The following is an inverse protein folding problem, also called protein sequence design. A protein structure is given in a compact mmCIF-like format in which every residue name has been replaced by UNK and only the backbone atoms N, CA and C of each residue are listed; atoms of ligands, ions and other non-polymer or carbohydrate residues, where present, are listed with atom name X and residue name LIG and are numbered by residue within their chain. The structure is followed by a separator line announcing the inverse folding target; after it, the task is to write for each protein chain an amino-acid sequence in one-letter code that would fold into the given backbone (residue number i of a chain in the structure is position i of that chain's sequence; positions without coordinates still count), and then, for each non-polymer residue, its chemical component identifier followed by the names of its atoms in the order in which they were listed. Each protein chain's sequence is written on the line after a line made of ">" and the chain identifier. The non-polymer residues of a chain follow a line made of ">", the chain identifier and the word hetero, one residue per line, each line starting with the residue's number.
data_IF_252309502227
#
_entry.id   IF_252309502227
#
_cell.length_a   1.000
_cell.length_b   1.000
_cell.length_c   1.000
_cell.angle_alpha   90.00
_cell.angle_beta   90.00
_cell.angle_gamma   90.00
#
_symmetry.space_group_name_H-M   'P 1'
#
loop_
_entity.id
_entity.type
_entity.pdbx_description
1 polymer ?
#
# COMPACT_ATOMS: atom_id res chain seq x y z
N UNK A 1 52.08 34.39 -30.59
CA UNK A 1 50.57 34.37 -29.55
C UNK A 1 49.95 33.04 -29.74
N UNK A 2 50.22 31.91 -28.66
CA UNK A 2 49.02 30.75 -28.76
C UNK A 2 47.90 31.21 -28.14
N UNK A 3 46.65 30.70 -28.82
CA UNK A 3 45.52 30.70 -28.07
C UNK A 3 45.40 29.17 -27.22
N UNK A 4 44.49 29.04 -26.43
CA UNK A 4 44.46 28.59 -26.06
C UNK A 4 42.95 28.09 -25.37
N UNK A 5 42.53 26.97 -26.17
CA UNK A 5 41.23 26.62 -26.43
C UNK A 5 40.98 25.30 -24.99
N UNK A 6 40.18 26.20 -24.05
CA UNK A 6 39.45 25.27 -23.01
C UNK A 6 38.31 24.69 -23.72
N UNK A 7 38.71 22.98 -23.69
CA UNK A 7 37.34 22.15 -23.86
C UNK A 7 36.59 21.92 -22.70
N UNK A 8 35.37 22.58 -22.38
CA UNK A 8 34.67 22.47 -21.29
C UNK A 8 33.64 21.12 -21.80
N UNK A 9 33.92 20.10 -20.61
CA UNK A 9 33.29 18.86 -20.71
C UNK A 9 31.70 18.74 -20.19
N UNK A 10 30.65 18.84 -20.52
CA UNK A 10 29.62 18.69 -19.55
C UNK A 10 29.63 17.20 -18.96
N UNK A 11 29.44 17.14 -17.36
CA UNK A 11 28.72 16.44 -16.60
C UNK A 11 27.41 15.91 -16.75
N UNK A 12 27.35 14.66 -17.13
CA UNK A 12 26.13 14.01 -16.91
C UNK A 12 25.20 14.16 -15.43
N UNK A 13 24.37 14.39 -15.70
CA UNK A 13 23.40 14.81 -14.37
C UNK A 13 22.84 13.40 -14.26
N UNK A 14 23.25 12.72 -13.29
CA UNK A 14 22.82 11.14 -12.72
C UNK A 14 21.14 11.47 -12.01
N UNK A 15 19.87 11.86 -12.89
CA UNK A 15 18.70 11.29 -12.80
C UNK A 15 18.67 10.22 -11.21
N UNK A 16 18.83 10.93 -10.09
CA UNK A 16 18.46 9.80 -8.58
C UNK A 16 16.85 9.61 -8.93
N UNK A 17 17.02 8.14 -9.46
CA UNK A 17 15.42 7.54 -9.01
C UNK A 17 15.44 7.15 -8.24
N UNK A 18 14.28 7.74 -6.67
CA UNK A 18 14.23 7.50 -5.62
C UNK A 18 13.66 6.05 -5.64
N UNK A 19 14.37 4.66 -5.47
CA UNK A 19 13.80 3.69 -4.80
C UNK A 19 13.12 3.95 -4.05
N UNK A 20 11.98 3.16 -3.80
CA UNK A 20 10.78 3.36 -2.68
C UNK A 20 11.35 2.43 -1.91
N UNK A 21 12.46 2.93 -0.81
CA UNK A 21 12.98 2.00 -0.19
C UNK A 21 12.10 0.75 0.91
N UNK A 22 12.16 -0.02 1.50
CA UNK A 22 11.01 -0.74 2.47
C UNK A 22 11.02 0.13 3.73
N UNK A 23 11.64 0.78 4.12
CA UNK A 23 11.43 1.12 4.96
C UNK A 23 10.59 2.78 4.67
N UNK A 24 10.23 3.26 3.63
CA UNK A 24 9.12 3.79 3.48
C UNK A 24 7.78 3.23 3.52
N UNK A 25 7.67 2.22 2.90
CA UNK A 25 6.51 1.12 3.17
C UNK A 25 6.33 0.72 4.39
N UNK A 26 7.44 0.29 5.65
CA UNK A 26 6.91 -0.12 6.91
C UNK A 26 6.64 1.05 7.42
N UNK A 27 7.53 2.00 7.53
CA UNK A 27 7.22 3.49 8.23
C UNK A 27 5.44 4.35 7.84
N UNK A 28 5.47 3.92 6.33
CA UNK A 28 3.94 4.43 5.84
C UNK A 28 2.35 3.61 6.37
N UNK A 29 3.04 1.80 6.42
CA UNK A 29 1.87 1.07 7.19
C UNK A 29 2.03 1.51 8.42
N UNK A 30 2.98 1.08 9.00
CA UNK A 30 3.25 2.13 10.61
C UNK A 30 2.03 3.29 10.97
N UNK A 31 2.71 4.28 10.35
CA UNK A 31 1.65 5.86 10.01
C UNK A 31 -0.13 5.12 10.15
N UNK A 32 -0.49 4.53 8.97
CA UNK A 32 -1.76 4.10 8.84
C UNK A 32 -1.94 3.16 10.08
N UNK A 33 -1.60 2.08 10.38
CA UNK A 33 -2.06 1.38 11.48
C UNK A 33 -1.81 2.04 12.99
N UNK A 34 -1.52 2.98 13.40
CA UNK A 34 -1.32 3.89 14.77
C UNK A 34 -2.20 5.00 14.46
N UNK A 35 -2.62 5.06 13.55
CA UNK A 35 -3.27 6.14 13.30
C UNK A 35 -4.29 6.44 13.18
N UNK A 36 -5.22 4.63 12.54
CA UNK A 36 -6.55 4.32 12.49
C UNK A 36 -6.65 3.92 14.13
N UNK A 37 -6.02 2.80 14.39
CA UNK A 37 -5.71 2.32 16.02
C UNK A 37 -6.46 3.43 17.21
N UNK A 38 -5.04 4.55 17.22
CA UNK A 38 -5.41 5.29 18.04
C UNK A 38 -6.85 6.40 17.91
N UNK A 39 -7.51 6.28 16.73
CA UNK A 39 -8.55 6.69 16.11
C UNK A 39 -9.82 6.00 16.78
N UNK A 40 -9.49 4.77 17.09
CA UNK A 40 -10.92 3.76 17.75
C UNK A 40 -11.32 2.82 17.16
N UNK A 41 -10.52 2.58 15.68
CA UNK A 41 -10.52 1.76 14.42
C UNK A 41 -10.40 0.44 15.15
N UNK A 42 -10.78 -0.51 14.57
CA UNK A 42 -10.68 -2.32 15.09
C UNK A 42 -9.74 -2.35 14.43
N UNK A 43 -9.23 -3.49 14.90
CA UNK A 43 -7.84 -4.40 14.25
C UNK A 43 -8.22 -4.51 12.71
N UNK A 44 -8.90 -5.26 12.27
CA UNK A 44 -9.21 -5.36 11.03
C UNK A 44 -9.16 -4.62 9.79
N UNK A 45 -9.86 -3.57 10.39
CA UNK A 45 -10.09 -2.33 9.15
C UNK A 45 -9.24 -1.61 9.37
N UNK A 46 -7.96 -1.05 10.48
CA UNK A 46 -6.80 -0.31 10.33
C UNK A 46 -5.41 -1.14 9.87
N UNK A 47 -5.50 -2.66 9.97
CA UNK A 47 -4.75 -3.82 9.42
C UNK A 47 -4.91 -3.54 7.68
N UNK A 48 -6.02 -3.92 6.90
CA UNK A 48 -6.20 -3.79 5.95
C UNK A 48 -5.74 -3.38 5.32
N UNK A 49 -6.20 -1.81 5.59
CA UNK A 49 -5.41 -0.21 4.74
C UNK A 49 -4.03 -0.02 5.29
N UNK A 50 -3.36 -0.32 6.45
CA UNK A 50 -1.55 -0.38 6.39
C UNK A 50 -1.56 -1.71 5.20
N UNK A 51 -1.81 -2.90 5.59
CA UNK A 51 -1.25 -4.29 4.73
C UNK A 51 -1.57 -3.00 3.12
N UNK A 52 -3.00 -3.36 2.32
CA UNK A 52 -2.78 -2.67 0.94
C UNK A 52 -1.89 -1.81 0.29
N UNK A 53 -1.19 -0.69 1.72
CA UNK A 53 -0.56 0.22 1.44
C UNK A 53 1.21 -0.40 1.26
N UNK A 54 1.15 -1.28 2.44
CA UNK A 54 2.69 -1.81 2.28
C UNK A 54 2.47 -2.64 1.30
N UNK A 55 1.81 -3.75 0.74
CA UNK A 55 1.50 -4.41 -0.37
C UNK A 55 2.16 -4.14 -1.66
N UNK A 56 1.43 -2.66 -1.81
CA UNK A 56 1.35 -1.87 -3.30
C UNK A 56 2.48 -1.20 -3.24
N UNK A 57 3.39 -0.83 -2.03
CA UNK A 57 4.92 -0.25 -2.11
C UNK A 57 6.16 -0.92 -1.85
N UNK A 58 5.95 -2.36 -1.46
CA UNK A 58 6.93 -3.34 -1.54
C UNK A 58 7.41 -3.72 -3.24
N UNK A 59 8.37 -3.06 -3.81
CA UNK A 59 8.95 -2.86 -4.87
C UNK A 59 9.74 -4.48 -4.92
N UNK A 60 9.11 -5.38 -4.38
CA UNK A 60 9.56 -7.01 -4.97
C UNK A 60 8.30 -7.63 -5.56
N UNK A 61 9.08 -8.47 -6.66
CA UNK A 61 8.69 -9.23 -7.51
C UNK A 61 7.74 -10.84 -6.74
N UNK A 62 8.33 -10.90 -5.42
CA UNK A 62 7.20 -11.50 -4.40
C UNK A 62 6.22 -10.36 -3.78
N UNK A 63 5.08 -10.66 -3.43
CA UNK A 63 3.81 -9.73 -2.45
C UNK A 63 4.34 -9.94 -1.47
N UNK A 64 4.29 -8.69 -0.70
CA UNK A 64 4.79 -9.32 0.57
C UNK A 64 3.78 -9.39 1.54
N UNK A 65 4.26 -10.78 2.12
CA UNK A 65 2.65 -11.38 3.18
C UNK A 65 2.80 -10.57 4.44
N UNK A 66 1.26 -11.15 4.93
CA UNK A 66 0.96 -10.64 5.78
C UNK A 66 1.87 -10.39 7.06
N UNK A 67 2.63 -11.82 7.48
CA UNK A 67 3.34 -11.71 8.53
C UNK A 67 4.50 -10.90 8.21
N UNK A 68 5.40 -10.56 7.20
CA UNK A 68 5.93 -9.89 6.97
C UNK A 68 5.40 -8.51 6.91
N UNK A 69 4.75 -8.03 6.45
CA UNK A 69 4.04 -7.07 6.60
C UNK A 69 3.83 -6.58 8.59
N UNK A 70 3.73 -7.23 8.99
CA UNK A 70 3.50 -7.64 10.49
C UNK A 70 4.64 -7.03 10.95
N UNK A 71 6.16 -7.79 11.08
CA UNK A 71 7.64 -7.52 11.41
C UNK A 71 7.33 -6.07 11.04
N UNK A 72 7.01 -5.49 9.94
CA UNK A 72 7.96 -3.71 9.03
C UNK A 72 7.34 -3.44 9.89
N UNK A 73 5.69 -3.11 10.09
CA UNK A 73 5.06 -1.95 11.36
C UNK A 73 5.66 -2.02 12.95
N UNK A 74 5.96 -3.32 13.41
CA UNK A 74 6.26 -3.37 14.51
C UNK A 74 7.75 -3.00 14.50
N UNK A 75 8.88 -3.07 13.64
CA UNK A 75 9.75 -2.73 13.29
C UNK A 75 10.09 -1.32 13.67
N UNK A 76 9.58 -0.71 12.51
CA UNK A 76 9.01 0.77 12.50
C UNK A 76 8.46 1.10 13.78
N UNK A 77 7.63 1.00 14.23
CA UNK A 77 6.89 1.67 15.72
C UNK A 77 8.07 1.39 16.75
N UNK A 78 8.83 0.43 16.91
CA UNK A 78 10.05 0.38 17.73
C UNK A 78 10.75 0.76 17.74
N UNK A 79 11.79 1.31 16.46
CA UNK A 79 12.58 2.20 15.97
C UNK A 79 12.37 3.75 16.52
N UNK A 80 11.44 3.90 16.42
CA UNK A 80 10.58 5.32 16.28
C UNK A 80 9.52 5.82 17.11
N UNK A 81 9.57 5.13 18.49
CA UNK A 81 8.32 5.05 19.16
C UNK A 81 7.47 6.49 19.50
N UNK A 82 8.65 7.76 19.64
CA UNK A 82 8.31 9.09 19.75
C UNK A 82 7.30 9.38 18.80
N UNK A 83 7.27 8.72 17.02
CA UNK A 83 6.54 8.98 15.98
C UNK A 83 5.21 8.34 15.99
N UNK A 84 5.29 6.84 17.01
CA UNK A 84 4.24 6.53 17.29
C UNK A 84 3.51 6.55 18.59
N UNK A 85 3.27 7.73 19.49
CA UNK A 85 3.24 7.29 20.57
C UNK A 85 1.67 6.09 20.88
N UNK A 86 1.68 5.95 22.09
CA UNK A 86 0.43 5.00 22.24
C UNK A 86 0.48 3.51 21.38
N UNK A 87 1.40 3.41 20.20
CA UNK A 87 0.93 2.35 19.29
C UNK A 87 0.94 1.26 19.75
N UNK A 88 2.39 1.03 20.97
CA UNK A 88 2.81 -0.36 21.06
C UNK A 88 1.91 -1.07 21.75
N UNK A 89 0.65 -0.71 22.18
CA UNK A 89 -0.16 -1.40 22.77
C UNK A 89 -0.81 -2.27 21.65
N UNK A 90 -0.79 -1.78 20.35
CA UNK A 90 -1.79 -2.29 19.49
C UNK A 90 -1.19 -3.08 18.73
N UNK A 91 0.08 -3.70 18.85
CA UNK A 91 1.58 -4.37 17.91
C UNK A 91 0.71 -6.04 18.14
N UNK A 92 0.45 -6.28 19.51
CA UNK A 92 -0.20 -7.58 19.60
C UNK A 92 -0.96 -8.54 18.77
N UNK A 93 -1.57 -7.34 18.39
CA UNK A 93 -3.01 -7.88 17.42
C UNK A 93 -2.05 -7.99 16.04
N UNK A 94 -0.97 -7.66 15.70
CA UNK A 94 -0.74 -8.36 13.99
C UNK A 94 0.09 -9.76 14.31
N UNK A 95 -0.13 -10.35 15.49
CA UNK A 95 0.41 -11.43 15.13
C UNK A 95 -1.18 -12.44 16.15
N UNK A 96 -2.03 -11.47 16.34
CA UNK A 96 -3.14 -12.41 17.35
C UNK A 96 -4.36 -13.03 16.55
N UNK A 97 -4.49 -13.14 15.48
CA UNK A 97 -5.28 -13.70 14.71
C UNK A 97 -5.31 -14.72 13.46
N UNK A 98 -5.71 -15.70 13.70
CA UNK A 98 -5.43 -16.88 12.66
C UNK A 98 -6.47 -16.01 11.29
N UNK A 99 -5.48 -15.79 10.03
CA UNK A 99 -6.02 -15.46 8.82
C UNK A 99 -6.88 -14.07 8.49
N UNK A 100 -6.64 -13.05 8.71
CA UNK A 100 -7.28 -12.03 8.05
C UNK A 100 -7.30 -12.87 6.52
N UNK A 101 -8.97 -12.71 6.46
CA UNK A 101 -9.43 -12.50 5.29
C UNK A 101 -8.40 -11.59 4.17
N UNK A 102 -7.78 -12.36 3.09
CA UNK A 102 -7.32 -11.50 2.49
C UNK A 102 -8.43 -10.34 1.72
N UNK A 103 -8.78 -9.38 2.19
CA UNK A 103 -9.60 -8.39 1.73
C UNK A 103 -9.11 -7.86 0.56
N UNK A 104 -9.23 -9.11 -0.77
CA UNK A 104 -9.36 -8.55 -2.07
C UNK A 104 -10.65 -7.71 -2.12
N UNK A 105 -10.49 -6.57 -2.92
CA UNK A 105 -11.84 -5.97 -3.29
C UNK A 105 -13.16 -6.79 -3.61
N UNK A 106 -13.86 -7.72 -3.13
CA UNK A 106 -14.64 -7.97 -3.65
C UNK A 106 -16.01 -6.92 -3.98
N UNK A 107 -15.69 -7.33 -5.48
CA UNK A 107 -17.21 -6.30 -6.52
C UNK A 107 -18.27 -7.14 -5.98
N UNK A 108 -18.94 -6.35 -4.98
CA UNK A 108 -20.78 -6.44 -4.68
C UNK A 108 -21.18 -6.16 -5.86
N UNK A 109 -21.31 -7.11 -6.51
CA UNK A 109 -22.64 -7.29 -7.37
C UNK A 109 -23.25 -8.62 -7.15
N UNK A 110 -24.90 -8.34 -6.58
CA UNK A 110 -25.83 -8.91 -5.81
C UNK A 110 -26.52 -9.47 -7.32
N UNK A 111 -26.02 -10.30 -8.04
CA UNK A 111 -26.81 -11.07 -9.46
C UNK A 111 -27.95 -11.82 -8.28
N UNK A 112 -29.13 -11.45 -8.10
CA UNK A 112 -30.56 -12.16 -8.10
C UNK A 112 -30.73 -12.94 -9.21
N UNK A 113 -30.91 -14.64 -9.32
CA UNK A 113 -31.23 -15.37 -10.52
C UNK A 113 -32.59 -15.31 -10.25
N UNK A 114 -33.07 -14.27 -11.50
CA UNK A 114 -34.46 -14.81 -12.21
C UNK A 114 -34.41 -15.00 -14.07
N UNK A 115 -35.01 -15.64 -14.24
CA UNK A 115 -34.31 -16.35 -15.45
C UNK A 115 -34.97 -15.61 -16.68
N UNK A 116 -34.47 -15.28 -17.79
CA UNK A 116 -35.03 -15.09 -19.01
C UNK A 116 -35.65 -15.23 -19.95
N UNK A 117 -36.49 -15.28 -20.86
CA UNK A 117 -36.94 -16.22 -21.91
C UNK A 117 -36.45 -15.18 -22.87
N UNK A 118 -35.95 -16.01 -24.08
CA UNK A 118 -35.11 -15.48 -25.32
C UNK A 118 -36.13 -14.72 -26.13
N UNK A 119 -35.51 -13.43 -26.76
CA UNK A 119 -35.73 -12.45 -28.06
C UNK A 119 -35.40 -11.02 -28.64
N UNK A 120 -34.43 -10.87 -29.50
CA UNK A 120 -34.32 -9.93 -30.68
C UNK A 120 -33.59 -8.55 -29.85
N UNK A 121 -32.66 -8.53 -31.21
CA UNK A 121 -32.26 -7.69 -31.71
C UNK A 121 -31.82 -6.22 -31.32
N UNK A 122 -30.59 -5.90 -31.76
CA UNK A 122 -30.56 -3.90 -31.81
C UNK A 122 -29.66 -3.16 -30.92
N UNK A 123 -28.32 -2.94 -31.30
CA UNK A 123 -27.41 -1.74 -31.14
C UNK A 123 -27.68 -0.43 -30.51
N UNK A 124 -28.00 0.31 -29.76
CA UNK A 124 -27.67 1.57 -30.10
C UNK A 124 -27.42 2.64 -28.21
N UNK A 125 -26.22 3.36 -28.10
CA UNK A 125 -26.16 4.55 -27.42
C UNK A 125 -25.71 4.06 -25.87
N UNK A 126 -24.34 4.52 -25.82
CA UNK A 126 -23.50 6.12 -25.45
C UNK A 126 -24.96 7.07 -24.88
N UNK A 127 -24.78 7.20 -23.63
CA UNK A 127 -25.10 8.07 -22.98
C UNK A 127 -24.10 8.22 -22.10
N UNK A 128 -22.73 9.46 -22.14
CA UNK A 128 -22.90 10.17 -20.65
C UNK A 128 -23.22 11.45 -20.67
N UNK A 129 -24.00 11.60 -19.08
CA UNK A 129 -24.15 12.81 -18.72
C UNK A 129 -22.70 13.87 -18.75
#
# INVERSE_FOLDING_TARGET
>A
MPALTALALPLPLLSQTAQPSATSASSKGAEVYCFMRRSGNNHEVSWAAAYALIKRQSDSLFKTSPEHAAVMITEAVVKEPSAYPDCGQYLGALYGAEKAPEASPSQSSTGGAVPLPSSGTSRGGRYSY
#
